data_IF_228039138452
#
_entry.id   IF_228039138452
#
_cell.length_a   1.000
_cell.length_b   1.000
_cell.length_c   1.000
_cell.angle_alpha   90.00
_cell.angle_beta   90.00
_cell.angle_gamma   90.00
#
_symmetry.space_group_name_H-M   'P 1'
#
loop_
_entity.id
_entity.type
_entity.pdbx_description
1 polymer ?
#
# COMPACT_ATOMS: atom_id res chain seq x y z
N UNK A 1 13.78 6.34 14.24
CA UNK A 1 13.79 4.73 13.68
C UNK A 1 13.06 5.49 12.32
N UNK A 2 13.11 5.08 11.22
CA UNK A 2 12.67 5.57 10.01
C UNK A 2 11.58 4.95 9.76
N UNK A 3 10.26 4.82 9.70
CA UNK A 3 9.42 4.30 9.52
C UNK A 3 9.19 3.72 7.97
N UNK A 4 9.01 2.70 7.32
CA UNK A 4 9.33 2.56 6.27
C UNK A 4 7.44 1.97 5.74
N UNK A 5 7.32 1.99 4.48
CA UNK A 5 6.07 2.05 4.23
C UNK A 5 6.17 1.23 2.86
N UNK A 6 4.71 0.55 2.54
CA UNK A 6 4.52 0.16 1.25
C UNK A 6 2.97 0.57 0.41
N UNK A 7 3.18 0.27 -0.40
CA UNK A 7 1.63 0.77 -1.21
C UNK A 7 1.03 -0.81 -1.62
N UNK A 8 0.16 -1.01 -1.38
CA UNK A 8 -0.97 -2.27 -1.71
C UNK A 8 -1.87 -1.71 -2.75
N UNK A 9 -2.07 -2.62 -3.95
CA UNK A 9 -3.52 -2.69 -5.19
C UNK A 9 -3.59 -3.64 -4.88
N UNK A 10 -5.02 -4.06 -6.22
CA UNK A 10 -5.17 -5.00 -6.39
C UNK A 10 -4.54 -6.33 -7.00
N UNK A 11 -3.79 -5.87 -7.67
CA UNK A 11 -2.65 -6.48 -8.22
C UNK A 11 -1.79 -6.93 -7.33
N UNK A 12 -1.40 -6.46 -6.04
CA UNK A 12 -0.25 -6.59 -5.24
C UNK A 12 0.44 -5.58 -4.35
N UNK A 13 1.52 -6.06 -3.43
CA UNK A 13 1.85 -4.82 -3.01
C UNK A 13 3.67 -4.65 -3.05
N UNK A 14 3.92 -3.36 -3.25
CA UNK A 14 5.40 -2.69 -3.95
C UNK A 14 6.18 -3.09 -3.02
N UNK A 15 7.71 -2.77 -3.04
CA UNK A 15 8.61 -2.30 -2.00
C UNK A 15 8.38 -1.26 -1.07
N UNK A 16 9.20 -1.54 -0.36
CA UNK A 16 9.18 -0.77 1.25
C UNK A 16 10.17 0.82 0.27
N UNK A 17 9.35 1.59 1.22
CA UNK A 17 9.54 3.41 0.74
C UNK A 17 9.34 4.45 1.86
N UNK A 18 9.38 5.39 1.49
CA UNK A 18 9.54 6.21 2.98
C UNK A 18 8.17 6.21 2.36
N UNK A 19 7.87 7.82 3.89
CA UNK A 19 6.28 8.29 3.40
C UNK A 19 6.11 9.27 2.55
N UNK A 20 6.71 9.94 2.19
CA UNK A 20 6.93 10.77 0.83
C UNK A 20 6.53 10.34 -0.30
N UNK A 21 7.34 9.20 -0.67
CA UNK A 21 7.40 8.20 -1.86
C UNK A 21 6.25 7.51 -1.66
N UNK A 22 5.49 6.59 -0.91
CA UNK A 22 4.02 6.18 -0.42
C UNK A 22 2.91 7.10 -1.25
N UNK A 23 3.02 8.34 -0.29
CA UNK A 23 1.75 9.20 -0.65
C UNK A 23 2.28 10.03 -2.25
N UNK A 24 3.50 9.69 -3.23
CA UNK A 24 3.35 10.35 -4.10
C UNK A 24 2.92 8.92 -5.16
N UNK A 25 3.95 7.98 -5.12
CA UNK A 25 2.82 6.70 -5.93
C UNK A 25 1.32 6.42 -5.42
N UNK A 26 0.98 6.23 -4.36
CA UNK A 26 -0.48 6.31 -4.43
C UNK A 26 -1.02 7.52 -4.93
N UNK A 27 -0.55 8.66 -5.22
CA UNK A 27 -1.59 9.90 -5.66
C UNK A 27 -1.33 9.37 -7.03
N UNK A 28 -0.07 9.21 -7.64
CA UNK A 28 -0.35 8.43 -8.74
C UNK A 28 -0.71 7.29 -9.91
N UNK A 29 -1.18 6.80 -9.09
CA UNK A 29 -1.85 5.56 -8.97
C UNK A 29 -3.69 5.87 -8.92
N UNK A 30 -3.95 6.66 -8.36
CA UNK A 30 -5.25 7.38 -8.05
C UNK A 30 -5.47 7.96 -9.54
N UNK A 31 -4.73 8.50 -10.10
CA UNK A 31 -4.62 9.34 -11.65
C UNK A 31 -4.83 8.48 -12.32
N UNK A 32 -4.31 6.49 -12.52
CA UNK A 32 -4.49 5.96 -13.43
C UNK A 32 -5.94 5.09 -12.96
N UNK A 33 -6.80 5.44 -12.40
CA UNK A 33 -8.07 5.11 -11.87
C UNK A 33 -7.26 3.78 -10.85
N UNK A 34 -6.56 3.41 -10.38
CA UNK A 34 -6.01 2.37 -9.61
C UNK A 34 -6.03 2.81 -8.12
N UNK A 35 -6.85 2.26 -7.38
CA UNK A 35 -7.44 1.66 -5.98
C UNK A 35 -5.59 1.06 -5.68
N UNK A 36 -5.22 2.40 -5.12
CA UNK A 36 -4.07 1.81 -3.37
C UNK A 36 -4.33 2.83 -2.59
N UNK A 37 -3.76 1.85 -1.64
CA UNK A 37 -3.61 1.72 -0.20
C UNK A 37 -1.78 1.99 0.44
N UNK A 38 -1.76 3.16 1.28
CA UNK A 38 -0.11 3.20 1.78
C UNK A 38 -0.63 2.11 3.41
N UNK A 39 0.57 0.90 3.40
CA UNK A 39 0.85 0.26 4.72
C UNK A 39 1.54 -0.34 5.34
N UNK A 40 1.96 -0.08 6.55
CA UNK A 40 3.10 0.07 7.52
C UNK A 40 3.84 -1.35 6.73
N UNK A 41 4.86 -1.52 6.86
CA UNK A 41 6.21 -2.26 6.57
C UNK A 41 5.59 -3.90 6.88
N UNK A 42 5.21 -3.67 8.20
CA UNK A 42 4.85 -5.39 9.03
C UNK A 42 3.26 -5.56 8.26
N UNK A 43 2.48 -4.36 7.97
CA UNK A 43 1.10 -5.09 7.34
C UNK A 43 1.62 -5.46 6.16
N UNK A 44 2.38 -5.25 5.35
CA UNK A 44 2.58 -5.04 3.28
C UNK A 44 3.25 -6.61 3.86
N UNK A 45 4.09 -7.23 4.80
CA UNK A 45 5.08 -8.27 4.79
C UNK A 45 3.70 -9.50 5.37
N UNK A 46 2.71 -8.94 6.24
CA UNK A 46 1.48 -9.86 6.85
C UNK A 46 0.81 -10.52 5.14
N UNK A 47 0.20 -9.03 4.57
CA UNK A 47 -0.72 -9.18 3.14
C UNK A 47 0.13 -10.13 2.50
N UNK A 48 1.59 -9.99 1.88
CA UNK A 48 2.28 -10.97 1.06
C UNK A 48 2.49 -11.96 1.13
N UNK A 49 2.42 -12.87 2.72
CA UNK A 49 2.34 -14.02 3.12
C UNK A 49 1.03 -14.60 2.93
N UNK A 50 0.07 -13.37 3.14
CA UNK A 50 -1.36 -13.56 3.18
C UNK A 50 -1.99 -13.52 1.66
N UNK A 51 -1.14 -13.86 0.66
CA UNK A 51 -1.92 -13.93 -0.63
C UNK A 51 -3.10 -12.16 -1.04
N UNK A 52 -2.26 -11.26 -0.60
CA UNK A 52 -2.93 -10.03 -0.36
C UNK A 52 -4.37 -9.76 0.11
N UNK A 53 -4.92 -10.25 1.00
CA UNK A 53 -5.71 -10.19 1.79
C UNK A 53 -5.90 -9.15 2.35
N UNK A 54 -6.72 -8.63 1.75
CA UNK A 54 -6.11 -6.62 2.14
C UNK A 54 -8.19 -6.81 2.90
N UNK A 55 -8.38 -5.86 4.28
CA UNK A 55 -9.46 -5.68 4.93
C UNK A 55 -9.96 -4.05 4.28
N UNK A 56 -10.53 -4.27 3.40
CA UNK A 56 -10.68 -3.17 2.17
C UNK A 56 -11.72 -1.80 3.37
N UNK A 57 -11.40 -0.68 3.54
CA UNK A 57 -12.08 -0.11 4.37
C UNK A 57 -13.43 0.17 3.69
N UNK A 58 -14.72 0.42 4.09
CA UNK A 58 -15.53 0.76 4.02
C UNK A 58 -16.08 2.13 4.12
N UNK A 59 -16.07 3.06 3.84
CA UNK A 59 -16.58 4.55 3.43
C UNK A 59 -18.13 4.74 2.96
N UNK A 60 -19.18 4.46 4.45
CA UNK A 60 -20.27 4.50 3.95
C UNK A 60 -20.89 6.12 4.53
#
# INVERSE_FOLDING_TARGET
MDQKFMVRTDSGISSTMSRSEAIKTVKEYEKNGINAYIVSEDEGKRLKKGGNKFNTPKWS
#
